data_IF_626500604798
#
_entry.id   IF_626500604798
#
_cell.length_a   1.000
_cell.length_b   1.000
_cell.length_c   1.000
_cell.angle_alpha   90.00
_cell.angle_beta   90.00
_cell.angle_gamma   90.00
#
_symmetry.space_group_name_H-M   'P 1'
#
loop_
_entity.id
_entity.type
_entity.pdbx_description
1 polymer ?
#
# COMPACT_ATOMS: atom_id res chain seq x y z
N UNK A 1 12.95 -0.17 -13.52
CA UNK A 1 12.17 -0.85 -13.39
C UNK A 1 10.97 -0.85 -12.54
N UNK A 2 9.54 -1.14 -12.40
CA UNK A 2 9.00 -0.88 -11.27
C UNK A 2 9.05 -1.83 -10.60
N UNK A 3 9.71 -2.05 -9.52
CA UNK A 3 9.35 -3.69 -8.39
C UNK A 3 8.07 -3.66 -7.88
N UNK A 4 7.07 -3.03 -8.51
CA UNK A 4 5.55 -3.53 -7.78
C UNK A 4 5.81 -4.85 -8.26
N UNK A 5 5.92 -5.33 -8.72
CA UNK A 5 5.58 -6.62 -9.39
C UNK A 5 6.83 -7.86 -9.63
N UNK A 6 7.26 -9.10 -8.66
CA UNK A 6 8.47 -9.81 -9.19
C UNK A 6 8.28 -10.72 -8.72
N UNK A 7 8.65 -11.70 -9.26
CA UNK A 7 8.33 -13.09 -10.18
C UNK A 7 9.52 -14.26 -10.06
N UNK A 8 9.86 -14.55 -9.51
CA UNK A 8 10.51 -15.64 -8.72
C UNK A 8 10.75 -17.62 -9.12
N UNK A 9 11.67 -18.09 -9.79
CA UNK A 9 11.38 -19.46 -9.70
C UNK A 9 12.82 -20.18 -8.53
N UNK A 10 12.44 -20.18 -7.71
CA UNK A 10 13.69 -20.70 -5.95
C UNK A 10 13.65 -21.74 -5.79
N UNK A 11 14.51 -22.61 -5.33
CA UNK A 11 14.62 -24.26 -5.41
C UNK A 11 15.79 -24.11 -4.04
N UNK A 12 15.72 -25.14 -3.50
CA UNK A 12 16.99 -25.61 -2.55
C UNK A 12 18.09 -26.56 -3.15
N UNK A 13 17.77 -26.74 -4.24
CA UNK A 13 18.84 -27.89 -5.14
C UNK A 13 18.97 -27.34 -6.55
N UNK A 14 18.92 -25.92 -6.66
CA UNK A 14 19.61 -25.35 -7.99
C UNK A 14 20.97 -25.87 -9.04
N UNK A 15 20.53 -25.79 -10.11
CA UNK A 15 21.99 -26.46 -11.15
C UNK A 15 23.12 -25.72 -10.66
N UNK A 16 24.22 -26.35 -10.36
CA UNK A 16 25.86 -26.04 -10.41
C UNK A 16 25.98 -24.56 -10.64
N UNK A 17 26.01 -24.12 -11.88
CA UNK A 17 25.57 -23.30 -12.93
C UNK A 17 25.34 -21.57 -12.75
N UNK A 18 23.47 -21.83 -11.75
CA UNK A 18 22.90 -20.79 -10.97
C UNK A 18 23.88 -20.01 -10.23
N UNK A 19 23.61 -18.72 -10.18
CA UNK A 19 23.93 -17.90 -9.35
C UNK A 19 23.04 -18.26 -8.09
N UNK A 20 24.02 -18.06 -7.01
CA UNK A 20 23.30 -18.42 -5.46
C UNK A 20 21.84 -17.76 -5.14
N UNK A 21 20.64 -18.30 -4.57
CA UNK A 21 19.55 -17.55 -4.41
C UNK A 21 19.53 -18.21 -2.52
N UNK A 22 19.76 -17.13 -1.42
CA UNK A 22 19.44 -17.65 -0.37
C UNK A 22 17.59 -17.64 -0.34
N UNK A 23 17.68 -18.57 0.40
CA UNK A 23 16.24 -18.42 0.26
C UNK A 23 15.52 -18.19 1.63
N UNK A 24 14.59 -16.79 1.32
CA UNK A 24 13.91 -16.65 2.71
C UNK A 24 13.35 -17.61 3.21
N UNK A 25 12.93 -16.85 4.51
CA UNK A 25 11.65 -18.11 5.70
C UNK A 25 10.37 -18.21 4.99
N UNK A 26 9.66 -17.58 4.15
CA UNK A 26 8.78 -17.37 2.83
C UNK A 26 8.91 -18.88 2.07
N UNK A 27 10.15 -18.63 1.08
CA UNK A 27 10.71 -19.42 0.52
C UNK A 27 10.25 -21.24 0.83
N UNK A 28 11.66 -20.99 2.50
CA UNK A 28 11.67 -22.20 3.34
C UNK A 28 10.50 -23.06 3.44
N UNK A 29 9.44 -22.03 4.20
CA UNK A 29 7.72 -22.48 4.39
C UNK A 29 6.93 -23.25 3.49
N UNK A 30 7.07 -22.18 2.35
CA UNK A 30 6.69 -22.68 0.74
C UNK A 30 6.68 -24.20 0.47
N UNK A 31 8.14 -24.27 0.19
CA UNK A 31 8.72 -25.66 -0.25
C UNK A 31 8.58 -26.97 0.85
N UNK A 32 8.70 -26.33 2.45
CA UNK A 32 8.43 -27.35 3.34
C UNK A 32 6.49 -27.99 3.30
N UNK A 33 5.81 -27.09 3.00
CA UNK A 33 4.35 -27.56 3.27
C UNK A 33 4.14 -27.70 1.76
N UNK A 34 4.40 -27.61 0.64
CA UNK A 34 4.20 -28.33 -0.48
C UNK A 34 4.47 -29.64 -0.68
N UNK A 35 5.85 -30.03 -0.47
CA UNK A 35 6.44 -31.76 0.10
C UNK A 35 5.74 -31.80 1.28
N UNK A 36 4.92 -31.37 2.44
CA UNK A 36 4.46 -31.93 3.29
C UNK A 36 2.99 -32.59 2.89
N UNK A 37 2.19 -32.03 2.05
CA UNK A 37 1.08 -31.98 1.73
C UNK A 37 0.96 -31.50 0.16
N UNK A 38 0.73 -32.73 -0.66
CA UNK A 38 0.17 -33.06 -2.01
C UNK A 38 -0.61 -31.59 -2.19
N UNK A 39 -1.96 -31.57 -1.29
CA UNK A 39 -3.18 -31.04 -1.48
C UNK A 39 -2.74 -29.55 -1.55
N UNK A 40 -1.37 -28.90 -0.89
CA UNK A 40 -1.58 -27.43 -1.06
C UNK A 40 -0.78 -27.37 -2.45
N UNK A 41 -1.58 -26.35 -3.05
CA UNK A 41 -1.55 -25.81 -4.41
C UNK A 41 -0.69 -24.20 -4.09
N UNK A 42 -0.81 -23.72 -3.02
CA UNK A 42 -0.97 -22.43 -3.32
C UNK A 42 -0.40 -21.93 -1.92
N UNK A 43 0.65 -21.06 -1.62
CA UNK A 43 0.79 -20.69 -0.32
C UNK A 43 0.76 -18.87 -0.11
N UNK A 44 0.47 -18.34 0.60
CA UNK A 44 -0.05 -16.67 0.98
C UNK A 44 0.52 -16.18 2.17
N UNK A 45 1.43 -15.07 1.65
CA UNK A 45 2.26 -14.59 3.07
C UNK A 45 1.73 -12.75 2.40
N UNK A 46 1.39 -11.82 3.85
CA UNK A 46 1.53 -10.81 3.93
C UNK A 46 2.46 -10.03 4.71
N UNK A 47 3.54 -8.93 3.96
CA UNK A 47 4.90 -9.19 4.99
C UNK A 47 5.36 -7.41 4.87
N UNK A 48 5.37 -6.56 5.87
CA UNK A 48 5.59 -5.30 5.84
C UNK A 48 4.49 -3.98 6.38
N UNK A 49 4.89 -3.36 6.92
CA UNK A 49 3.77 -2.60 7.95
C UNK A 49 3.51 -1.18 6.53
N UNK A 50 4.30 0.02 6.58
CA UNK A 50 4.16 0.81 5.73
C UNK A 50 4.19 0.20 3.74
N UNK A 51 4.67 -0.33 3.55
CA UNK A 51 4.29 -0.72 2.17
C UNK A 51 4.31 -2.31 2.16
N UNK A 52 3.43 -2.95 2.09
CA UNK A 52 2.62 -3.98 2.32
C UNK A 52 2.91 -5.00 1.25
N UNK A 53 3.89 -6.10 1.28
CA UNK A 53 4.14 -6.88 0.33
C UNK A 53 3.07 -8.02 0.08
N UNK A 54 2.62 -8.18 -0.55
CA UNK A 54 1.46 -9.65 -0.75
C UNK A 54 2.42 -10.57 -1.49
N UNK A 55 2.70 -12.08 -1.07
CA UNK A 55 3.75 -12.89 -1.33
C UNK A 55 2.53 -14.25 -2.67
N UNK A 56 2.71 -14.47 -3.33
CA UNK A 56 2.33 -16.02 -3.22
C UNK A 56 2.90 -17.28 -4.12
N UNK A 57 3.19 -18.15 -3.48
CA UNK A 57 3.87 -19.27 -3.88
C UNK A 57 3.36 -21.02 -4.46
N UNK A 58 3.31 -20.78 -5.77
CA UNK A 58 2.89 -22.27 -6.32
C UNK A 58 3.97 -23.38 -6.21
N UNK A 59 4.25 -24.79 -5.80
CA UNK A 59 4.39 -25.92 -6.37
C UNK A 59 5.21 -26.26 -7.39
N UNK A 60 6.33 -26.24 -8.17
CA UNK A 60 7.03 -26.82 -9.28
C UNK A 60 7.21 -28.46 -9.14
N UNK A 61 5.97 -28.96 -9.26
CA UNK A 61 5.88 -30.63 -9.43
C UNK A 61 6.68 -31.20 -10.61
N UNK A 62 7.37 -31.95 -10.52
CA UNK A 62 8.39 -32.91 -11.18
C UNK A 62 7.09 -33.44 -11.86
N UNK A 63 7.61 -33.53 -13.58
CA UNK A 63 6.87 -34.66 -14.67
C UNK A 63 7.81 -35.36 -14.88
N UNK A 64 7.26 -36.05 -16.05
CA UNK A 64 8.22 -37.20 -16.13
C UNK A 64 9.29 -36.94 -16.85
N UNK A 65 9.15 -35.46 -17.92
CA UNK A 65 10.51 -34.82 -18.57
C UNK A 65 11.06 -34.34 -17.71
N UNK A 66 10.98 -33.60 -16.70
CA UNK A 66 11.72 -32.80 -15.86
C UNK A 66 12.39 -33.79 -14.69
N UNK A 67 12.18 -35.15 -14.31
CA UNK A 67 12.57 -35.95 -14.09
C UNK A 67 14.06 -36.74 -14.94
N UNK A 68 13.37 -36.97 -15.96
CA UNK A 68 14.58 -37.56 -16.97
C UNK A 68 15.65 -36.71 -17.05
N UNK A 69 15.76 -34.97 -17.36
CA UNK A 69 16.77 -34.40 -17.43
C UNK A 69 17.68 -34.02 -16.00
N UNK A 70 16.64 -33.78 -15.00
CA UNK A 70 17.26 -33.48 -13.72
C UNK A 70 17.66 -35.03 -12.86
N UNK A 71 17.21 -35.90 -13.08
CA UNK A 71 18.31 -37.35 -12.94
C UNK A 71 19.21 -37.70 -13.52
N UNK A 72 19.74 -36.96 -14.99
CA UNK A 72 20.74 -37.50 -15.46
C UNK A 72 22.13 -36.29 -16.08
N UNK A 73 21.26 -35.01 -15.84
CA UNK A 73 22.19 -33.83 -16.09
C UNK A 73 23.69 -34.17 -14.91
N UNK A 74 24.67 -33.83 -15.60
CA UNK A 74 25.94 -33.46 -14.58
C UNK A 74 26.11 -32.31 -13.30
N UNK A 75 25.52 -31.62 -13.66
CA UNK A 75 25.66 -30.08 -12.84
C UNK A 75 24.33 -30.16 -11.83
N UNK A 76 22.96 -31.23 -11.71
CA UNK A 76 22.08 -31.68 -11.19
C UNK A 76 22.43 -31.63 -9.69
N UNK A 77 22.08 -31.02 -8.87
CA UNK A 77 23.02 -31.62 -7.34
C UNK A 77 21.88 -33.33 -6.99
N UNK A 78 20.75 -32.95 -7.12
CA UNK A 78 19.81 -34.19 -7.05
C UNK A 78 19.24 -35.05 -7.60
N UNK A 79 19.48 -36.20 -8.07
CA UNK A 79 19.37 -37.40 -9.48
C UNK A 79 18.05 -38.58 -8.84
N UNK A 80 17.03 -38.51 -7.65
CA UNK A 80 16.52 -38.83 -7.59
C UNK A 80 14.94 -38.68 -7.22
N UNK A 81 15.09 -37.28 -8.03
CA UNK A 81 13.99 -37.33 -8.35
C UNK A 81 12.67 -38.22 -8.56
N UNK A 82 11.65 -38.34 -8.31
CA UNK A 82 10.22 -39.05 -8.73
C UNK A 82 9.69 -38.03 -9.25
N UNK A 83 8.58 -38.55 -10.14
CA UNK A 83 7.07 -38.05 -10.72
C UNK A 83 6.04 -37.64 -9.62
N UNK A 84 5.75 -35.99 -9.73
CA UNK A 84 4.74 -35.67 -8.63
C UNK A 84 6.22 -34.47 -7.52
N UNK A 85 6.82 -34.92 -7.35
CA UNK A 85 7.83 -34.94 -6.37
C UNK A 85 8.63 -33.18 -6.57
N UNK A 86 8.45 -32.29 -5.37
CA UNK A 86 8.08 -30.64 -5.56
C UNK A 86 9.33 -30.15 -5.34
N UNK A 87 10.37 -30.04 -6.50
CA UNK A 87 11.55 -29.25 -6.96
C UNK A 87 11.89 -27.99 -6.65
N UNK A 88 10.71 -27.21 -6.63
CA UNK A 88 11.03 -25.84 -6.80
C UNK A 88 9.71 -24.75 -6.38
N UNK A 89 9.60 -23.50 -5.95
CA UNK A 89 8.19 -22.95 -6.25
C UNK A 89 8.67 -21.94 -7.33
N UNK A 90 7.17 -21.36 -7.55
CA UNK A 90 7.10 -20.06 -8.46
C UNK A 90 6.70 -19.25 -7.19
N UNK A 91 7.26 -17.99 -6.98
CA UNK A 91 7.01 -17.04 -5.90
C UNK A 91 6.89 -15.90 -7.12
N UNK A 92 5.59 -15.09 -6.50
CA UNK A 92 5.21 -13.78 -7.13
C UNK A 92 5.11 -13.15 -6.20
N UNK A 93 5.71 -11.94 -6.05
CA UNK A 93 5.87 -10.63 -4.59
C UNK A 93 4.97 -9.21 -5.18
N UNK A 94 3.84 -9.06 -4.81
CA UNK A 94 3.77 -7.72 -5.51
C UNK A 94 3.46 -6.52 -3.98
N UNK A 95 4.24 -5.48 -4.00
CA UNK A 95 4.47 -4.66 -2.97
C UNK A 95 4.17 -3.35 -3.39
N UNK A 96 2.71 -3.42 -2.66
CA UNK A 96 2.08 -1.88 -3.12
C UNK A 96 2.08 -0.85 -1.68
N UNK A 97 3.42 0.42 -2.43
CA UNK A 97 3.62 1.39 -0.79
C UNK A 97 2.44 2.35 -0.97
N UNK A 98 1.89 2.30 0.38
CA UNK A 98 0.91 3.00 0.89
C UNK A 98 1.35 4.53 0.27
N UNK A 99 2.73 4.71 0.37
CA UNK A 99 2.87 6.42 -0.24
C UNK A 99 2.84 7.26 -1.45
N UNK A 100 2.29 5.90 -2.18
CA UNK A 100 1.29 6.38 -4.13
C UNK A 100 0.55 7.59 -3.94
N UNK A 101 -0.34 7.11 -2.57
CA UNK A 101 -1.54 8.50 -2.71
C UNK A 101 -1.32 9.69 -1.89
N UNK A 102 0.02 9.50 -1.23
CA UNK A 102 0.41 10.43 0.06
C UNK A 102 0.78 12.02 -0.75
N UNK A 103 0.86 12.10 -1.96
CA UNK A 103 1.54 13.50 -2.60
C UNK A 103 0.35 13.75 -3.11
N UNK A 104 -0.95 13.27 -3.07
CA UNK A 104 -1.61 14.32 -3.27
C UNK A 104 -2.65 14.87 -2.51
N UNK A 105 -2.36 14.41 -0.94
CA UNK A 105 -3.05 14.95 0.29
C UNK A 105 -2.55 16.33 0.85
N UNK A 106 -1.53 16.70 0.57
CA UNK A 106 -0.80 18.07 0.96
C UNK A 106 -1.31 19.05 0.33
N UNK A 107 -1.51 18.84 -0.89
CA UNK A 107 -2.53 20.08 -1.41
C UNK A 107 -3.86 20.09 -1.27
N UNK A 108 -4.85 19.15 -0.82
CA UNK A 108 -5.92 18.78 -0.33
C UNK A 108 -5.91 19.12 0.97
N UNK A 109 -4.97 19.35 1.59
CA UNK A 109 -4.72 19.87 3.36
C UNK A 109 -4.52 21.51 3.26
N UNK A 110 -3.91 22.32 1.90
CA UNK A 110 -3.08 23.21 1.66
C UNK A 110 -4.54 24.02 1.41
N UNK A 111 -5.59 23.16 0.34
CA UNK A 111 -6.77 23.57 0.13
C UNK A 111 -7.71 24.13 1.16
N UNK A 112 -7.95 22.62 2.18
CA UNK A 112 -8.66 22.97 3.44
C UNK A 112 -8.36 24.13 4.29
N UNK A 113 -6.49 24.15 4.51
CA UNK A 113 -6.54 25.52 5.39
C UNK A 113 -6.87 26.65 4.80
N UNK A 114 -6.74 26.85 3.54
CA UNK A 114 -7.15 28.53 3.03
C UNK A 114 -8.59 28.46 2.92
N UNK A 115 -9.53 27.39 2.53
CA UNK A 115 -11.00 27.73 2.58
C UNK A 115 -11.21 28.10 3.85
N UNK A 116 -10.87 27.33 5.50
CA UNK A 116 -11.54 27.59 6.32
C UNK A 116 -10.81 28.85 7.31
N UNK A 117 -9.14 29.28 6.58
CA UNK A 117 -8.67 30.76 6.54
C UNK A 117 -10.21 31.94 5.73
N UNK A 118 -10.53 31.45 4.70
CA UNK A 118 -11.21 32.48 4.24
C UNK A 118 -12.73 32.95 4.66
N UNK A 119 -12.89 31.61 5.19
CA UNK A 119 -14.48 31.55 5.93
C UNK A 119 -13.82 31.86 7.46
N UNK A 120 -12.92 32.30 7.99
CA UNK A 120 -12.86 32.72 9.51
C UNK A 120 -13.25 34.26 9.23
N UNK A 121 -11.65 34.66 8.23
CA UNK A 121 -11.84 35.81 7.54
C UNK A 121 -13.07 36.77 7.49
N UNK A 122 -14.14 35.99 6.70
CA UNK A 122 -15.21 36.69 6.58
C UNK A 122 -16.59 36.52 7.64
N UNK A 123 -16.42 35.58 8.82
CA UNK A 123 -17.35 35.79 9.64
C UNK A 123 -17.16 36.64 10.77
N UNK A 124 -14.87 36.98 11.00
CA UNK A 124 -14.48 37.85 11.52
C UNK A 124 -15.12 39.61 11.27
N UNK A 125 -14.96 40.14 9.85
CA UNK A 125 -15.55 40.87 9.01
C UNK A 125 -16.76 41.29 9.33
N UNK A 126 -17.67 40.52 9.12
CA UNK A 126 -19.48 40.58 9.37
C UNK A 126 -19.53 40.91 10.69
N UNK A 127 -19.17 40.16 11.52
CA UNK A 127 -18.85 40.63 13.12
C UNK A 127 -18.51 41.84 13.36
N UNK A 128 -17.61 42.06 12.77
CA UNK A 128 -16.96 43.57 12.74
C UNK A 128 -18.09 44.74 12.06
N UNK A 129 -18.58 44.34 11.02
CA UNK A 129 -19.44 45.15 10.12
C UNK A 129 -21.15 45.26 11.22
N UNK A 130 -21.46 43.96 11.65
CA UNK A 130 -22.58 44.10 12.52
C UNK A 130 -22.69 44.57 13.78
N UNK A 131 -20.95 45.36 14.56
CA UNK A 131 -21.23 46.11 15.33
C UNK A 131 -21.27 47.34 15.32
N UNK A 132 -20.44 48.00 14.07
CA UNK A 132 -20.46 49.31 13.50
C UNK A 132 -21.67 49.56 13.16
N UNK A 133 -22.66 49.03 12.70
CA UNK A 133 -24.07 49.12 12.18
C UNK A 133 -24.82 49.26 13.00
N UNK A 134 -24.39 48.35 14.46
CA UNK A 134 -25.32 48.31 15.71
C UNK A 134 -24.88 49.79 16.56
N UNK A 135 -23.76 50.77 16.71
CA UNK A 135 -23.82 51.65 17.48
C UNK A 135 -24.59 52.42 16.26
N UNK A 136 -23.88 52.95 14.92
CA UNK A 136 -24.37 53.68 13.88
C UNK A 136 -26.07 54.22 14.53
N UNK A 137 -26.85 52.67 14.63
CA UNK A 137 -28.30 52.75 14.64
C UNK A 137 -28.30 53.11 15.79
N UNK A 138 -28.02 52.96 17.29
CA UNK A 138 -27.67 53.47 18.21
C UNK A 138 -27.73 54.94 18.12
N UNK A 139 -26.74 55.63 17.57
CA UNK A 139 -26.67 57.21 17.74
C UNK A 139 -28.17 57.66 16.90
N UNK A 140 -28.11 57.53 15.43
CA UNK A 140 -29.51 57.69 14.82
C UNK A 140 -30.92 57.32 15.70
N UNK A 141 -30.85 56.44 16.81
CA UNK A 141 -32.29 56.66 17.34
C UNK A 141 -32.42 57.33 18.15
N UNK A 142 -31.05 58.02 19.04
CA UNK A 142 -31.21 58.95 19.75
C UNK A 142 -31.34 60.18 19.53
N UNK A 143 -30.62 60.55 18.13
CA UNK A 143 -30.87 61.84 17.30
C UNK A 143 -32.44 61.92 16.95
N UNK A 144 -33.10 60.97 16.89
CA UNK A 144 -34.17 61.51 15.92
C UNK A 144 -35.45 60.93 17.49
N UNK A 145 -34.79 60.45 18.65
CA UNK A 145 -35.25 60.72 19.82
C UNK A 145 -35.70 61.95 20.43
N UNK A 146 -34.51 62.56 20.05
CA UNK A 146 -34.02 64.30 20.23
C UNK A 146 -34.90 65.15 19.63
N UNK A 147 -35.10 64.97 18.33
CA UNK A 147 -35.45 65.41 17.21
C UNK A 147 -37.26 65.50 18.02
N UNK A 148 -37.84 64.79 17.98
CA UNK A 148 -39.27 64.53 18.30
C UNK A 148 -39.41 64.97 19.34
N UNK A 149 -38.45 65.07 20.85
CA UNK A 149 -38.54 65.76 22.00
C UNK A 149 -39.12 67.51 21.75
N UNK A 150 -37.80 67.68 20.92
CA UNK A 150 -37.75 69.04 20.60
C UNK A 150 -38.83 69.76 19.35
N UNK A 151 -39.38 69.11 18.59
CA UNK A 151 -40.59 69.42 18.34
C UNK A 151 -41.87 69.33 18.59
N UNK A 152 -42.19 69.22 20.06
CA UNK A 152 -43.12 69.31 20.91
C UNK A 152 -43.21 70.33 21.57
#
# INVERSE_FOLDING_TARGET
RDNTVRYEFVSDYPFAGRPPHNLDDFELKALASFRADPNVQTLEATEGGWSPTVRLASPIRMTAACVACHNSHPDSPKKDWKVGDVRGIQAVSVSQPLSQGSIGFHYLFAYFAAAIATGVAFIVMQWRQSRELALVNGELKEANNFLATVSL
#
